data_IF_316820802474
#
_entry.id   IF_316820802474
#
_cell.length_a   1.000
_cell.length_b   1.000
_cell.length_c   1.000
_cell.angle_alpha   90.00
_cell.angle_beta   90.00
_cell.angle_gamma   90.00
#
_symmetry.space_group_name_H-M   'P 1'
#
loop_
_entity.id
_entity.type
_entity.pdbx_description
1 polymer ?
#
# COMPACT_ATOMS: atom_id res chain seq x y z
N UNK A 1 21.12 11.15 -17.95
CA UNK A 1 20.37 10.08 -17.31
C UNK A 1 19.48 10.17 -16.44
N UNK A 2 18.42 9.62 -17.22
CA UNK A 2 16.96 10.06 -17.38
C UNK A 2 16.08 9.31 -16.09
N UNK A 3 16.14 9.24 -15.16
CA UNK A 3 15.37 8.30 -14.15
C UNK A 3 14.02 8.87 -14.32
N UNK A 4 13.37 8.51 -15.49
CA UNK A 4 12.12 8.08 -15.12
C UNK A 4 11.37 6.89 -14.32
N UNK A 5 11.04 7.58 -13.18
CA UNK A 5 9.86 6.35 -12.36
C UNK A 5 9.01 6.59 -13.12
N UNK A 6 8.57 5.28 -13.44
CA UNK A 6 7.39 4.43 -13.84
C UNK A 6 6.17 4.96 -13.07
N UNK A 7 5.38 5.60 -13.03
CA UNK A 7 4.23 5.63 -12.23
C UNK A 7 3.21 4.40 -13.23
N UNK A 8 2.93 3.42 -12.08
CA UNK A 8 1.92 2.64 -12.31
C UNK A 8 0.69 3.35 -13.26
N UNK A 9 0.44 3.38 -14.42
CA UNK A 9 -0.97 3.89 -15.36
C UNK A 9 -2.04 2.94 -14.54
N UNK A 10 -2.93 3.79 -14.08
CA UNK A 10 -4.42 3.17 -13.95
C UNK A 10 -5.20 4.61 -13.51
N UNK A 11 -5.73 5.11 -14.31
CA UNK A 11 -6.69 6.07 -14.15
C UNK A 11 -8.35 6.03 -13.57
N UNK A 12 -8.56 4.50 -12.90
CA UNK A 12 -9.72 3.86 -12.78
C UNK A 12 -9.63 3.52 -11.19
N UNK A 13 -9.04 3.64 -10.42
CA UNK A 13 -8.90 3.16 -8.89
C UNK A 13 -9.93 4.20 -8.21
N UNK A 14 -10.80 4.01 -7.57
CA UNK A 14 -11.44 4.65 -6.35
C UNK A 14 -10.72 5.16 -5.07
N UNK A 15 -10.20 5.63 -4.42
CA UNK A 15 -8.92 6.04 -3.96
C UNK A 15 -9.36 5.45 -2.50
N UNK A 16 -10.38 4.43 -2.09
CA UNK A 16 -10.44 3.38 -1.00
C UNK A 16 -9.72 2.20 -1.07
N UNK A 17 -9.38 2.10 -2.54
CA UNK A 17 -8.59 0.78 -3.07
C UNK A 17 -7.03 0.79 -3.20
N UNK A 18 -6.60 2.31 -3.45
CA UNK A 18 -5.11 2.08 -3.78
C UNK A 18 -4.28 1.85 -2.45
N UNK A 19 -4.64 2.18 -1.21
CA UNK A 19 -3.63 1.79 -0.30
C UNK A 19 -3.29 -0.29 0.02
N UNK A 20 -4.51 -0.88 -0.39
CA UNK A 20 -4.19 -2.34 -0.03
C UNK A 20 -3.78 -2.62 -1.40
N UNK A 21 -3.75 -2.17 -2.62
CA UNK A 21 -2.99 -2.75 -3.78
C UNK A 21 -1.25 -2.34 -3.66
N UNK A 22 -1.26 -0.96 -2.76
CA UNK A 22 0.20 -0.48 -2.57
C UNK A 22 0.51 -1.90 -1.83
N UNK A 23 -0.17 -2.41 -0.37
CA UNK A 23 0.06 -3.10 0.22
C UNK A 23 0.44 -4.35 -0.27
N UNK A 24 -0.09 -4.46 -1.50
CA UNK A 24 -0.20 -5.98 -1.88
C UNK A 24 1.76 -6.20 -3.02
N UNK A 25 1.97 -4.69 -3.36
CA UNK A 25 2.76 -4.71 -4.16
C UNK A 25 4.17 -4.82 -3.42
N UNK A 26 3.91 -3.73 -1.95
CA UNK A 26 5.27 -4.29 -1.31
C UNK A 26 5.18 -5.63 -0.82
N UNK A 27 4.02 -6.20 -0.39
CA UNK A 27 4.39 -7.62 0.22
C UNK A 27 5.17 -8.53 -0.95
N UNK A 28 4.57 -8.07 -2.33
CA UNK A 28 5.48 -8.98 -3.55
C UNK A 28 6.71 -8.49 -3.63
N UNK A 29 6.65 -7.92 -3.12
CA UNK A 29 8.50 -7.18 -3.14
C UNK A 29 9.40 -7.90 -1.58
N UNK A 30 8.96 -8.03 -0.85
CA UNK A 30 9.32 -9.24 -0.01
C UNK A 30 9.22 -8.56 1.32
N UNK A 31 8.56 -7.66 1.44
CA UNK A 31 8.86 -6.85 2.78
C UNK A 31 7.63 -7.18 3.82
N UNK A 32 7.55 -7.11 5.11
CA UNK A 32 6.90 -7.68 5.95
C UNK A 32 6.41 -7.09 6.42
N UNK A 33 5.11 -6.93 7.16
CA UNK A 33 3.63 -5.95 7.29
C UNK A 33 3.90 -4.86 8.25
N UNK A 34 4.92 -4.60 9.20
CA UNK A 34 5.51 -3.87 10.00
C UNK A 34 6.11 -2.87 8.97
N UNK A 35 7.25 -3.01 8.17
CA UNK A 35 8.03 -2.31 7.12
C UNK A 35 6.36 -1.72 6.06
N UNK A 36 5.83 -2.66 5.50
CA UNK A 36 4.20 -2.04 5.04
C UNK A 36 3.53 -0.81 5.49
N UNK A 37 3.73 -0.75 6.59
CA UNK A 37 2.58 0.11 7.17
C UNK A 37 3.56 1.25 7.02
N UNK A 38 5.06 0.94 7.93
CA UNK A 38 5.43 2.12 8.16
C UNK A 38 5.90 2.75 6.22
N UNK A 39 6.08 2.27 5.36
CA UNK A 39 5.90 2.73 4.26
C UNK A 39 4.85 3.26 3.77
N UNK A 40 3.51 2.49 3.79
CA UNK A 40 2.50 3.53 3.39
C UNK A 40 1.62 4.69 4.29
N UNK A 41 2.23 4.88 5.86
CA UNK A 41 2.28 5.86 6.15
C UNK A 41 3.02 7.48 5.70
N UNK A 42 4.52 6.40 5.33
CA UNK A 42 5.45 7.91 4.78
C UNK A 42 5.01 7.79 3.73
N UNK A 43 4.40 7.44 2.77
CA UNK A 43 3.88 7.78 1.35
C UNK A 43 2.75 8.38 1.93
N UNK A 44 1.75 8.65 2.85
CA UNK A 44 0.47 9.37 3.08
C UNK A 44 -0.82 8.77 3.36
N UNK A 45 -0.56 7.38 3.25
CA UNK A 45 -1.78 6.12 3.26
C UNK A 45 -2.51 6.13 4.49
N UNK A 46 -3.72 7.04 4.92
CA UNK A 46 -4.21 6.93 6.30
C UNK A 46 -5.71 6.44 5.74
N UNK A 47 -5.87 5.74 7.20
CA UNK A 47 -7.61 5.37 7.29
C UNK A 47 -8.34 6.68 7.33
N UNK A 48 -9.61 6.12 7.19
CA UNK A 48 -10.69 7.61 7.21
C UNK A 48 -10.70 8.48 8.74
N UNK A 49 -9.66 8.09 9.71
CA UNK A 49 -10.02 8.62 11.14
C UNK A 49 -8.64 9.62 11.28
N UNK A 50 -7.97 9.44 9.82
CA UNK A 50 -6.55 9.91 9.55
C UNK A 50 -5.15 9.05 10.53
N UNK A 51 -5.35 7.75 10.96
CA UNK A 51 -4.34 7.37 11.49
C UNK A 51 -3.84 6.53 10.75
N UNK A 52 -2.40 5.48 10.80
CA UNK A 52 -1.99 4.75 10.09
C UNK A 52 -2.57 3.19 9.82
N UNK A 53 -1.75 2.80 9.34
CA UNK A 53 -2.90 1.60 9.21
C UNK A 53 -2.14 0.39 9.69
N UNK A 54 -2.66 -0.73 10.78
CA UNK A 54 -2.07 -1.14 11.42
C UNK A 54 -0.97 -2.62 10.82
N UNK A 55 -0.21 -3.31 11.18
CA UNK A 55 0.34 -4.43 10.27
C UNK A 55 -0.85 -5.62 10.72
N UNK A 56 -1.57 -5.99 11.39
CA UNK A 56 -2.44 -6.46 11.31
C UNK A 56 -3.47 -6.03 10.31
N UNK A 57 -4.29 -4.91 9.84
CA UNK A 57 -5.27 -4.88 8.97
C UNK A 57 -4.48 -5.14 7.58
N UNK A 58 -3.17 -4.98 7.47
CA UNK A 58 -2.64 -4.80 6.31
C UNK A 58 -1.91 -6.84 5.60
N UNK A 59 -2.14 -7.12 7.13
CA UNK A 59 -2.10 -8.78 7.01
C UNK A 59 -3.60 -9.31 6.34
N UNK A 60 -4.67 -8.84 6.77
CA UNK A 60 -6.18 -9.05 6.28
C UNK A 60 -6.00 -8.97 5.02
N UNK A 61 -5.60 -7.98 4.34
CA UNK A 61 -6.15 -7.49 2.82
C UNK A 61 -5.50 -8.45 2.32
N UNK A 62 -3.92 -8.92 2.29
CA UNK A 62 -2.95 -9.73 1.79
C UNK A 62 -3.62 -11.12 1.74
N UNK A 63 -4.11 -11.59 3.25
CA UNK A 63 -5.05 -12.89 3.20
C UNK A 63 -6.21 -12.79 2.58
N UNK A 64 -6.64 -11.79 2.56
CA UNK A 64 -8.31 -11.64 1.75
C UNK A 64 -7.86 -11.62 0.31
N UNK A 65 -6.52 -10.95 -0.37
CA UNK A 65 -6.39 -11.12 -1.77
C UNK A 65 -5.52 -12.17 -2.33
N UNK A 66 -5.96 -13.39 -1.67
CA UNK A 66 -4.68 -14.71 -1.72
C UNK A 66 -6.15 -15.48 -2.74
#
# INVERSE_FOLDING_TARGET
MSNQVNQPLSSKYSPTKLHKQRALELYRDGLNYQDIAEKLEFEGYRNRKNNPFSPTSIRKWIKDSS
#
